data_IF_186280420416
#
_entry.id   IF_186280420416
#
_cell.length_a   1.000
_cell.length_b   1.000
_cell.length_c   1.000
_cell.angle_alpha   90.00
_cell.angle_beta   90.00
_cell.angle_gamma   90.00
#
_symmetry.space_group_name_H-M   'P 1'
#
loop_
_entity.id
_entity.type
_entity.pdbx_description
1 polymer ?
#
# COMPACT_ATOMS: atom_id res chain seq x y z
N UNK A 1 26.66 -8.69 -25.49
CA UNK A 1 26.86 -9.32 -25.06
C UNK A 1 26.53 -10.09 -23.71
N UNK A 2 25.77 -11.06 -23.59
CA UNK A 2 25.40 -11.90 -22.03
C UNK A 2 26.64 -11.96 -21.12
N UNK A 3 26.44 -11.47 -19.92
CA UNK A 3 27.54 -12.19 -19.37
C UNK A 3 27.25 -13.27 -18.65
N UNK A 4 27.82 -14.44 -18.56
CA UNK A 4 27.76 -15.74 -17.86
C UNK A 4 27.88 -15.62 -16.77
N UNK A 5 27.49 -15.76 -15.39
CA UNK A 5 28.01 -15.65 -13.86
C UNK A 5 26.57 -15.67 -13.09
N UNK A 6 25.62 -16.72 -12.68
CA UNK A 6 24.99 -16.67 -11.95
C UNK A 6 23.76 -15.40 -12.00
N UNK A 7 23.64 -14.70 -12.79
CA UNK A 7 23.07 -13.21 -12.46
C UNK A 7 21.91 -13.22 -13.19
N UNK A 8 20.99 -12.66 -12.71
CA UNK A 8 19.63 -12.77 -13.18
C UNK A 8 20.06 -11.44 -14.72
N UNK A 9 19.71 -12.74 -15.67
CA UNK A 9 19.64 -11.88 -17.07
C UNK A 9 18.69 -10.79 -17.51
N UNK A 10 19.40 -9.65 -17.56
CA UNK A 10 18.61 -8.40 -17.48
C UNK A 10 19.25 -8.02 -19.47
N UNK A 11 18.10 -7.48 -19.67
CA UNK A 11 18.53 -7.24 -21.24
C UNK A 11 17.97 -5.82 -21.22
N UNK A 12 19.61 -5.55 -21.90
CA UNK A 12 19.57 -3.36 -22.20
C UNK A 12 18.64 -3.30 -23.12
N UNK A 13 18.34 -3.76 -24.00
CA UNK A 13 17.27 -3.38 -25.32
C UNK A 13 16.53 -4.74 -25.40
N UNK A 14 14.97 -4.38 -25.11
CA UNK A 14 13.80 -5.30 -24.98
C UNK A 14 13.80 -6.48 -26.37
N UNK A 15 14.25 -5.95 -27.60
CA UNK A 15 14.93 -6.52 -28.71
C UNK A 15 15.83 -7.75 -28.53
N UNK A 16 16.94 -7.58 -27.57
CA UNK A 16 17.61 -9.02 -27.06
C UNK A 16 17.20 -9.85 -26.56
N UNK A 17 15.66 -9.70 -25.88
CA UNK A 17 14.98 -10.29 -25.39
C UNK A 17 14.63 -11.61 -26.55
N UNK A 18 13.72 -10.43 -27.43
CA UNK A 18 13.20 -11.27 -28.22
C UNK A 18 14.50 -12.19 -29.37
N UNK A 19 15.33 -11.92 -29.48
CA UNK A 19 16.76 -12.30 -29.90
C UNK A 19 16.96 -13.96 -29.52
N UNK A 20 17.39 -13.19 -28.08
CA UNK A 20 17.56 -14.38 -27.15
C UNK A 20 16.38 -15.82 -27.29
N UNK A 21 14.97 -15.08 -26.92
CA UNK A 21 14.04 -16.55 -27.65
C UNK A 21 13.99 -17.08 -29.04
N UNK A 22 14.08 -16.51 -29.60
CA UNK A 22 13.73 -16.85 -30.99
C UNK A 22 14.76 -18.05 -31.50
N UNK A 23 15.83 -18.46 -30.67
CA UNK A 23 16.35 -19.94 -31.32
C UNK A 23 15.46 -20.89 -30.64
N UNK A 24 14.74 -20.58 -29.69
CA UNK A 24 14.21 -21.49 -28.56
C UNK A 24 12.91 -21.87 -28.86
N UNK A 25 12.18 -21.55 -30.22
CA UNK A 25 10.93 -21.90 -30.76
C UNK A 25 10.70 -22.97 -31.58
N UNK A 26 11.77 -23.93 -31.89
CA UNK A 26 11.70 -24.95 -32.08
C UNK A 26 11.31 -25.49 -31.44
N UNK A 27 11.34 -25.35 -30.51
CA UNK A 27 10.50 -26.74 -29.14
C UNK A 27 9.82 -25.79 -28.67
N UNK A 28 8.27 -25.17 -28.60
CA UNK A 28 7.57 -25.33 -27.41
C UNK A 28 6.86 -26.43 -26.51
N UNK A 29 7.22 -26.52 -25.43
CA UNK A 29 7.51 -27.88 -24.43
C UNK A 29 5.70 -27.51 -24.20
N UNK A 30 4.88 -26.50 -23.92
CA UNK A 30 3.79 -26.24 -23.45
C UNK A 30 2.90 -26.16 -24.83
N UNK A 31 3.04 -26.79 -25.47
CA UNK A 31 2.09 -27.43 -27.00
C UNK A 31 1.93 -28.57 -26.41
N UNK A 32 3.14 -29.49 -26.24
CA UNK A 32 3.44 -31.02 -26.14
C UNK A 32 3.25 -31.38 -24.82
N UNK A 33 2.65 -31.19 -24.01
CA UNK A 33 2.30 -31.81 -22.35
C UNK A 33 3.79 -32.05 -21.57
N UNK A 34 5.08 -31.41 -22.25
CA UNK A 34 6.73 -31.58 -21.50
C UNK A 34 6.23 -30.85 -20.54
N UNK A 35 6.75 -31.15 -18.96
CA UNK A 35 7.30 -30.24 -18.30
C UNK A 35 7.79 -28.92 -18.13
N UNK A 36 7.51 -28.03 -17.78
CA UNK A 36 7.99 -26.79 -17.52
C UNK A 36 9.49 -26.32 -17.08
N UNK A 37 10.22 -27.16 -17.11
CA UNK A 37 11.71 -27.72 -16.17
C UNK A 37 12.96 -26.16 -17.22
N UNK A 38 12.63 -25.87 -18.77
CA UNK A 38 13.81 -24.97 -19.23
C UNK A 38 13.25 -23.84 -19.43
N UNK A 39 12.58 -22.93 -18.73
CA UNK A 39 12.90 -21.07 -18.39
C UNK A 39 14.29 -21.32 -17.98
N UNK A 40 15.35 -20.19 -18.66
CA UNK A 40 16.70 -20.18 -17.79
C UNK A 40 16.54 -19.12 -16.90
N UNK A 41 15.59 -18.44 -17.03
CA UNK A 41 15.29 -17.44 -15.71
C UNK A 41 14.94 -18.15 -14.33
N UNK A 42 13.96 -18.98 -14.71
CA UNK A 42 13.87 -20.14 -13.45
C UNK A 42 14.85 -21.02 -13.71
N UNK A 43 16.06 -20.58 -12.90
CA UNK A 43 16.76 -21.38 -12.48
C UNK A 43 16.57 -22.38 -11.43
N UNK A 44 17.08 -23.83 -11.29
CA UNK A 44 16.24 -24.85 -11.23
C UNK A 44 16.28 -25.07 -9.44
N UNK A 45 14.78 -24.53 -9.78
CA UNK A 45 14.08 -24.70 -8.17
C UNK A 45 13.19 -26.55 -8.30
N UNK A 46 14.39 -26.85 -7.51
CA UNK A 46 14.19 -28.03 -6.96
C UNK A 46 12.81 -28.74 -6.70
N UNK A 47 11.78 -29.26 -7.07
CA UNK A 47 10.52 -29.77 -7.45
C UNK A 47 11.08 -31.40 -6.09
N UNK A 48 10.79 -31.10 -4.94
CA UNK A 48 10.72 -31.90 -4.38
C UNK A 48 9.18 -32.61 -3.92
N UNK A 49 8.75 -33.35 -4.96
CA UNK A 49 7.29 -33.68 -4.68
C UNK A 49 7.36 -34.41 -3.37
N UNK A 50 5.89 -34.26 -2.27
CA UNK A 50 5.96 -35.08 -1.17
C UNK A 50 4.41 -35.54 -1.01
N UNK A 51 4.38 -36.40 -1.92
CA UNK A 51 2.87 -36.76 -1.77
C UNK A 51 3.45 -38.02 -0.84
N UNK A 52 1.90 -38.11 -0.02
CA UNK A 52 1.19 -39.29 0.94
C UNK A 52 0.69 -38.75 2.06
N UNK A 53 -0.28 -38.83 2.56
CA UNK A 53 -0.86 -40.18 2.65
C UNK A 53 -1.21 -40.60 4.01
N UNK A 54 -2.94 -40.58 3.89
CA UNK A 54 -3.59 -41.17 5.25
C UNK A 54 -3.03 -42.18 6.33
N UNK A 55 -2.95 -41.45 7.66
CA UNK A 55 -2.43 -42.84 8.50
C UNK A 55 -2.73 -41.97 10.12
N UNK A 56 -4.08 -42.22 10.57
CA UNK A 56 -3.96 -42.29 12.49
C UNK A 56 -3.14 -43.06 12.54
N UNK A 57 -2.13 -42.74 13.90
CA UNK A 57 -2.02 -43.79 14.87
C UNK A 57 -1.66 -43.02 16.53
N UNK A 58 -2.38 -43.73 17.52
CA UNK A 58 -2.28 -42.70 19.07
C UNK A 58 -0.51 -42.81 18.97
N UNK A 59 -0.16 -41.77 20.09
CA UNK A 59 0.71 -42.59 21.50
C UNK A 59 1.49 -41.31 21.69
N UNK A 60 0.91 -41.27 23.25
CA UNK A 60 1.54 -40.71 24.45
C UNK A 60 3.11 -40.21 24.73
N UNK A 61 3.19 -39.07 25.49
CA UNK A 61 3.51 -38.54 26.07
C UNK A 61 5.19 -37.78 26.34
N UNK A 62 4.74 -36.80 27.13
CA UNK A 62 6.38 -35.45 27.63
C UNK A 62 5.80 -34.43 27.99
N UNK A 63 5.06 -34.37 29.44
CA UNK A 63 5.02 -33.07 29.82
C UNK A 63 5.90 -32.27 30.22
N UNK A 64 5.16 -31.04 30.27
CA UNK A 64 5.97 -29.83 30.72
C UNK A 64 5.45 -28.78 31.22
N UNK A 65 4.67 -29.22 32.89
CA UNK A 65 4.21 -28.23 33.30
C UNK A 65 4.85 -27.04 33.87
N UNK A 66 4.24 -25.37 33.62
CA UNK A 66 4.27 -24.71 34.12
C UNK A 66 3.39 -23.46 34.49
N UNK A 67 2.93 -23.99 36.19
CA UNK A 67 1.56 -23.83 37.21
C UNK A 67 1.15 -22.45 36.78
N UNK A 68 -0.33 -22.35 36.43
CA UNK A 68 -1.14 -21.20 36.79
C UNK A 68 -2.08 -21.77 37.60
N UNK A 69 -2.56 -21.11 38.91
CA UNK A 69 -3.14 -21.43 40.22
C UNK A 69 -4.66 -21.28 39.70
N UNK A 70 -5.60 -22.12 40.16
CA UNK A 70 -6.71 -22.62 40.02
C UNK A 70 -7.27 -21.52 41.13
N UNK A 71 -8.18 -20.22 40.80
CA UNK A 71 -8.56 -19.28 41.78
C UNK A 71 -10.51 -19.26 41.11
N UNK A 72 -11.09 -19.78 42.28
CA UNK A 72 -12.40 -19.78 42.48
C UNK A 72 -12.96 -17.93 41.12
N UNK A 73 -14.27 -18.35 40.94
CA UNK A 73 -15.08 -17.01 40.16
C UNK A 73 -15.74 -16.27 41.11
N UNK A 74 -14.40 -15.48 41.55
CA UNK A 74 -14.81 -13.88 42.44
C UNK A 74 -14.92 -12.80 41.34
N UNK A 75 -16.23 -12.07 41.51
CA UNK A 75 -16.66 -11.05 40.43
C UNK A 75 -15.72 -10.09 40.71
N UNK A 76 -14.35 -10.10 41.30
CA UNK A 76 -13.49 -8.41 41.51
C UNK A 76 -12.43 -7.91 40.79
N UNK A 77 -12.67 -9.03 39.50
CA UNK A 77 -11.02 -8.10 37.89
C UNK A 77 -11.89 -8.57 37.20
N UNK A 78 -13.01 -7.68 36.80
CA UNK A 78 -13.61 -7.04 35.65
C UNK A 78 -13.52 -5.97 35.25
N UNK A 79 -13.12 -4.65 35.50
CA UNK A 79 -12.40 -3.70 35.55
C UNK A 79 -10.70 -3.47 34.87
N UNK A 80 -9.80 -4.34 35.57
CA UNK A 80 -8.80 -4.47 35.12
C UNK A 80 -8.67 -5.58 33.78
N UNK A 81 -9.27 -6.46 33.74
CA UNK A 81 -9.75 -7.03 32.53
C UNK A 81 -9.87 -6.28 31.38
N UNK A 82 -11.08 -5.69 31.68
CA UNK A 82 -11.57 -4.64 30.56
C UNK A 82 -10.21 -3.58 30.11
N UNK A 83 -9.80 -2.88 31.35
CA UNK A 83 -8.56 -2.00 31.06
C UNK A 83 -7.23 -3.06 30.32
N UNK A 84 -7.40 -4.54 30.66
CA UNK A 84 -6.03 -4.48 29.94
C UNK A 84 -6.37 -5.07 28.24
N UNK A 85 -7.72 -5.81 28.26
CA UNK A 85 -8.29 -5.76 26.80
C UNK A 85 -8.13 -4.20 25.74
N UNK A 86 -8.71 -3.21 26.83
CA UNK A 86 -8.75 -2.02 25.75
C UNK A 86 -7.34 -1.97 25.41
N UNK A 87 -6.05 -2.10 26.25
CA UNK A 87 -4.81 -2.00 25.73
C UNK A 87 -3.96 -3.40 25.23
N UNK A 88 -4.85 -4.09 24.64
CA UNK A 88 -4.15 -5.39 24.33
C UNK A 88 -4.73 -5.09 22.53
N UNK A 89 -5.93 -4.54 22.15
CA UNK A 89 -6.54 -4.23 21.00
C UNK A 89 -4.99 -3.44 20.44
N UNK A 90 -4.11 -4.06 19.43
CA UNK A 90 -3.20 -3.01 18.91
C UNK A 90 -1.90 -3.64 18.92
N UNK A 91 -1.56 -4.68 19.90
CA UNK A 91 -0.04 -5.30 19.99
C UNK A 91 -0.58 -6.64 19.96
N UNK A 92 -0.81 -7.07 18.82
CA UNK A 92 -0.89 -8.20 18.27
C UNK A 92 0.59 -8.37 17.20
N UNK A 93 1.59 -8.50 17.95
CA UNK A 93 2.80 -8.45 16.82
C UNK A 93 2.85 -10.09 16.95
N UNK A 94 2.70 -10.93 15.88
CA UNK A 94 3.07 -12.34 15.82
C UNK A 94 4.38 -12.53 15.24
N UNK A 95 4.94 -13.70 15.84
CA UNK A 95 6.37 -13.59 15.95
C UNK A 95 6.63 -14.33 14.12
N UNK A 96 7.34 -13.63 13.47
CA UNK A 96 7.81 -14.03 11.81
C UNK A 96 7.52 -15.53 11.73
N UNK A 97 7.49 -16.14 12.58
CA UNK A 97 7.91 -17.89 12.25
C UNK A 97 6.41 -18.47 12.86
N UNK A 98 5.73 -17.90 13.37
CA UNK A 98 4.10 -17.99 13.73
C UNK A 98 3.32 -18.07 12.31
N UNK A 99 2.62 -18.81 11.50
CA UNK A 99 1.37 -19.17 10.71
C UNK A 99 0.44 -18.25 10.98
N UNK A 100 0.40 -17.00 10.90
CA UNK A 100 -1.13 -16.13 11.29
C UNK A 100 -2.16 -17.18 10.59
N UNK A 101 -3.30 -17.30 11.42
CA UNK A 101 -4.33 -18.02 11.10
C UNK A 101 -5.63 -17.27 10.86
N UNK A 102 -5.64 -17.17 9.71
CA UNK A 102 -6.97 -15.97 9.07
C UNK A 102 -8.16 -16.26 9.39
N UNK A 103 -8.26 -15.36 10.37
CA UNK A 103 -9.82 -15.58 10.58
C UNK A 103 -10.82 -14.90 9.43
N UNK A 104 -12.28 -15.45 9.37
CA UNK A 104 -13.09 -15.95 8.42
C UNK A 104 -13.08 -14.25 8.17
N UNK A 105 -13.16 -13.10 9.13
CA UNK A 105 -13.31 -11.97 8.04
C UNK A 105 -12.60 -11.47 7.31
N UNK A 106 -11.05 -12.07 7.81
CA UNK A 106 -9.37 -11.38 7.59
C UNK A 106 -9.68 -12.01 5.62
N UNK A 107 -9.71 -13.24 5.89
CA UNK A 107 -10.02 -13.86 4.28
C UNK A 107 -11.49 -13.79 3.29
N UNK A 108 -12.16 -13.50 3.86
CA UNK A 108 -13.19 -12.20 3.14
C UNK A 108 -12.68 -10.81 2.48
N UNK A 109 -12.23 -10.23 3.29
CA UNK A 109 -11.36 -8.81 2.92
C UNK A 109 -10.21 -9.08 2.24
N UNK A 110 -9.51 -10.76 1.79
CA UNK A 110 -8.17 -10.92 1.04
C UNK A 110 -8.72 -11.51 -0.06
N UNK A 111 -9.54 -12.05 -0.15
CA UNK A 111 -10.64 -12.12 -1.53
C UNK A 111 -10.68 -11.69 -2.47
N UNK A 112 -10.64 -10.08 -2.29
CA UNK A 112 -11.06 -9.14 -2.91
C UNK A 112 -9.69 -8.49 -3.55
N UNK A 113 -8.06 -8.68 -2.80
CA UNK A 113 -7.21 -8.47 -2.92
C UNK A 113 -6.45 -9.67 -4.16
N UNK A 114 -6.12 -8.74 -5.33
CA UNK A 114 -5.54 -9.34 -6.57
C UNK A 114 -4.36 -9.43 -6.45
N UNK A 115 -3.33 -10.03 -7.58
CA UNK A 115 -2.20 -10.11 -7.77
C UNK A 115 -1.70 -9.11 -8.66
N UNK A 116 -0.78 -8.44 -8.62
CA UNK A 116 0.13 -7.95 -9.74
C UNK A 116 0.94 -8.71 -10.65
N UNK A 117 0.73 -8.54 -12.02
CA UNK A 117 1.36 -9.39 -12.96
C UNK A 117 2.73 -8.42 -13.43
N UNK A 118 3.78 -8.78 -12.69
CA UNK A 118 4.95 -7.88 -13.01
C UNK A 118 5.65 -8.24 -14.33
N UNK A 119 5.58 -9.68 -14.25
CA UNK A 119 6.60 -10.23 -15.34
C UNK A 119 5.74 -10.14 -16.75
N UNK A 120 6.57 -9.63 -17.64
CA UNK A 120 5.88 -9.78 -19.22
C UNK A 120 5.83 -10.76 -19.66
N UNK A 121 4.72 -11.04 -20.30
CA UNK A 121 4.14 -12.38 -21.19
C UNK A 121 4.87 -12.79 -22.43
N UNK A 122 5.39 -13.89 -21.63
CA UNK A 122 6.08 -14.56 -22.64
C UNK A 122 5.93 -15.37 -24.15
N UNK A 123 4.38 -14.73 -24.53
CA UNK A 123 3.74 -15.31 -25.68
C UNK A 123 4.13 -14.78 -26.80
N UNK A 124 4.17 -15.69 -27.98
CA UNK A 124 4.92 -15.10 -29.34
C UNK A 124 4.73 -13.86 -29.89
N UNK A 125 3.06 -13.62 -29.50
CA UNK A 125 2.77 -12.23 -30.20
C UNK A 125 3.13 -11.08 -29.14
N UNK A 126 3.49 -11.53 -28.31
CA UNK A 126 4.16 -10.33 -27.21
C UNK A 126 5.49 -10.40 -27.73
N UNK A 127 6.42 -10.84 -28.32
CA UNK A 127 7.83 -10.88 -28.98
C UNK A 127 7.78 -10.25 -30.19
N UNK A 128 7.05 -10.59 -30.83
CA UNK A 128 6.36 -9.96 -32.07
C UNK A 128 6.66 -8.10 -32.48
N UNK A 129 5.15 -8.18 -31.10
CA UNK A 129 5.16 -6.54 -30.72
C UNK A 129 6.18 -6.10 -30.70
N UNK A 130 7.43 -6.31 -29.68
CA UNK A 130 8.22 -5.78 -28.79
C UNK A 130 9.58 -5.94 -30.44
N UNK A 131 9.83 -6.63 -30.80
CA UNK A 131 10.70 -6.38 -32.42
C UNK A 131 10.42 -5.17 -32.94
N UNK A 132 8.62 -4.43 -33.57
CA UNK A 132 8.86 -3.47 -33.87
C UNK A 132 8.85 -2.61 -33.26
N UNK A 133 8.55 -2.21 -32.24
CA UNK A 133 8.78 -1.05 -31.34
C UNK A 133 10.42 -0.20 -31.38
N UNK A 134 10.71 1.13 -31.78
CA UNK A 134 11.33 1.86 -32.17
C UNK A 134 12.46 2.20 -31.05
N UNK A 135 13.93 2.23 -31.27
CA UNK A 135 14.92 2.10 -30.18
C UNK A 135 14.54 3.84 -29.14
N UNK A 136 13.98 4.53 -29.55
CA UNK A 136 14.68 5.83 -28.95
C UNK A 136 13.28 5.76 -27.49
N UNK A 137 13.33 4.92 -27.23
CA UNK A 137 11.95 4.48 -26.26
C UNK A 137 13.34 4.97 -24.92
N UNK A 138 14.08 5.56 -24.50
CA UNK A 138 14.55 6.04 -22.76
C UNK A 138 13.89 7.59 -22.71
N UNK A 139 13.97 8.32 -23.79
CA UNK A 139 13.37 9.55 -23.30
C UNK A 139 12.37 10.05 -22.89
N UNK A 140 11.15 8.90 -23.64
CA UNK A 140 9.97 9.09 -22.70
C UNK A 140 9.87 8.47 -21.57
N UNK A 141 10.59 8.02 -20.88
CA UNK A 141 10.67 8.17 -19.64
C UNK A 141 11.51 8.68 -18.41
N UNK A 142 12.02 9.46 -19.34
CA UNK A 142 12.61 10.57 -18.39
C UNK A 142 11.61 11.59 -18.16
N UNK A 143 11.27 12.45 -19.64
CA UNK A 143 10.06 12.93 -19.58
C UNK A 143 8.96 12.75 -18.58
N UNK A 144 8.22 11.60 -18.26
CA UNK A 144 7.50 11.10 -17.82
C UNK A 144 8.26 11.05 -16.57
N UNK A 145 8.84 10.99 -15.95
CA UNK A 145 9.51 10.84 -14.10
C UNK A 145 9.54 12.58 -14.22
N UNK A 146 10.43 13.22 -15.06
CA UNK A 146 10.14 15.05 -14.75
C UNK A 146 8.56 15.53 -14.92
N UNK A 147 7.96 14.97 -15.38
CA UNK A 147 6.41 15.28 -15.32
C UNK A 147 5.92 14.86 -13.95
N UNK A 148 5.87 13.30 -13.27
CA UNK A 148 5.45 13.29 -12.26
C UNK A 148 6.16 14.05 -11.08
N UNK A 149 7.13 14.19 -11.19
CA UNK A 149 8.16 15.26 -10.33
C UNK A 149 7.37 16.49 -10.28
N UNK A 150 7.34 17.41 -11.36
CA UNK A 150 6.22 18.60 -11.73
C UNK A 150 5.16 18.68 -10.92
N UNK A 151 4.26 17.61 -11.92
CA UNK A 151 2.96 17.14 -10.93
C UNK A 151 2.72 17.19 -9.22
N UNK A 152 3.76 15.98 -9.09
CA UNK A 152 3.38 15.88 -7.71
C UNK A 152 3.95 17.06 -6.25
N UNK A 153 5.07 18.28 -7.41
CA UNK A 153 5.62 18.99 -6.38
C UNK A 153 4.30 20.32 -6.56
N UNK A 154 3.50 20.15 -7.73
CA UNK A 154 2.38 21.43 -7.98
C UNK A 154 1.57 21.15 -6.67
N UNK A 155 1.26 19.73 -6.61
CA UNK A 155 -0.09 19.45 -5.69
C UNK A 155 0.72 19.34 -4.15
N UNK A 156 1.62 19.44 -3.93
CA UNK A 156 2.50 19.59 -2.44
C UNK A 156 2.49 21.31 -2.14
N UNK A 157 2.74 21.92 -3.07
CA UNK A 157 3.11 23.29 -2.70
C UNK A 157 1.12 24.07 -2.54
N UNK A 158 0.15 23.40 -3.38
CA UNK A 158 -0.96 23.60 -3.66
C UNK A 158 -1.14 23.35 -1.89
N UNK A 159 -1.44 21.91 -1.16
CA UNK A 159 -1.55 21.51 -0.05
C UNK A 159 -1.16 22.74 0.95
N UNK A 160 0.11 22.92 0.66
CA UNK A 160 0.97 23.55 1.43
C UNK A 160 0.37 25.27 1.80
N UNK A 161 0.01 25.50 0.87
CA UNK A 161 -0.84 26.86 0.48
C UNK A 161 -2.07 26.72 1.13
N UNK A 162 -2.86 25.60 1.07
CA UNK A 162 -3.91 25.44 1.63
C UNK A 162 -4.15 25.51 3.31
N UNK A 163 -3.00 24.34 3.85
CA UNK A 163 -2.73 24.94 4.90
C UNK A 163 -2.72 26.30 5.55
N UNK A 164 -1.41 26.71 4.99
CA UNK A 164 -1.06 28.14 5.71
C UNK A 164 -2.32 29.25 5.34
N UNK A 165 -2.99 28.88 4.30
CA UNK A 165 -4.70 30.40 4.76
C UNK A 165 -5.66 29.70 5.13
N UNK A 166 -5.53 28.52 5.64
CA UNK A 166 -6.35 27.53 7.08
C UNK A 166 -5.76 28.61 8.15
N UNK A 167 -4.57 27.99 8.37
CA UNK A 167 -3.70 28.32 9.73
C UNK A 167 -3.94 29.42 9.65
N UNK A 168 -3.05 30.21 8.49
CA UNK A 168 -3.15 31.58 8.88
C UNK A 168 -4.37 32.80 8.96
N UNK A 169 -5.60 32.41 8.93
CA UNK A 169 -6.68 33.02 8.94
C UNK A 169 -7.50 32.29 10.56
N UNK A 170 -6.84 30.80 10.89
CA UNK A 170 -6.98 30.98 12.64
C UNK A 170 -6.46 31.57 13.62
N UNK A 171 -5.33 31.73 13.20
CA UNK A 171 -4.25 32.00 14.04
C UNK A 171 -3.94 33.87 13.97
N UNK A 172 -4.89 34.22 12.72
CA UNK A 172 -4.50 35.66 13.13
C UNK A 172 -5.95 36.06 13.44
N UNK A 173 -6.76 35.44 13.62
CA UNK A 173 -7.71 35.90 14.36
C UNK A 173 -7.55 35.68 15.94
N UNK A 174 -6.74 34.86 15.83
CA UNK A 174 -6.85 33.89 18.10
C UNK A 174 -5.69 35.40 17.89
N UNK A 175 -4.29 35.83 17.08
CA UNK A 175 -3.73 36.91 17.48
C UNK A 175 -4.55 38.33 17.90
N UNK A 176 -5.62 38.44 16.88
CA UNK A 176 -6.35 39.97 17.43
C UNK A 176 -6.98 39.66 18.42
N UNK A 177 -7.96 38.02 19.05
CA UNK A 177 -8.36 38.26 19.92
C UNK A 177 -7.39 38.27 20.97
N UNK A 178 -6.51 37.41 21.51
CA UNK A 178 -5.62 37.78 22.43
C UNK A 178 -4.93 39.65 22.34
N UNK A 179 -4.89 40.06 22.06
CA UNK A 179 -4.92 41.82 21.62
C UNK A 179 -5.54 42.30 22.58
N UNK A 180 -6.87 42.41 22.12
CA UNK A 180 -7.87 43.16 22.52
C UNK A 180 -8.86 42.48 23.83
N UNK A 181 -8.77 41.36 23.84
CA UNK A 181 -9.62 40.31 24.95
C UNK A 181 -8.79 39.31 26.28
N UNK A 182 -9.47 38.74 26.92
CA UNK A 182 -8.72 37.71 27.89
C UNK A 182 -8.31 36.48 27.31
N UNK A 183 -7.27 35.92 27.53
CA UNK A 183 -6.58 34.80 27.13
C UNK A 183 -8.04 33.64 27.06
N UNK A 184 -8.58 33.23 27.76
CA UNK A 184 -9.62 32.71 28.18
C UNK A 184 -10.69 32.87 26.84
N UNK A 185 -11.03 33.61 26.55
CA UNK A 185 -11.81 33.74 25.37
C UNK A 185 -11.13 33.25 23.41
N UNK A 186 -9.84 33.77 23.86
CA UNK A 186 -8.78 33.66 22.41
C UNK A 186 -8.47 31.67 22.78
N UNK A 187 -8.24 31.76 24.00
CA UNK A 187 -8.13 30.04 24.16
C UNK A 187 -9.57 28.90 23.76
N UNK A 188 -10.64 29.72 24.06
CA UNK A 188 -11.92 29.07 23.64
C UNK A 188 -12.12 29.08 22.34
N UNK A 189 -11.68 30.32 21.68
CA UNK A 189 -12.22 30.20 20.21
C UNK A 189 -11.08 29.37 19.19
N UNK A 190 -9.97 29.09 19.61
CA UNK A 190 -9.06 28.64 18.84
C UNK A 190 -9.26 27.00 19.20
N UNK A 191 -9.63 26.28 20.48
CA UNK A 191 -10.37 25.30 20.67
C UNK A 191 -11.53 25.05 19.69
N UNK A 192 -12.58 25.54 19.90
CA UNK A 192 -13.11 25.35 19.20
C UNK A 192 -13.22 25.61 17.12
N UNK A 193 -12.69 26.44 16.78
CA UNK A 193 -12.38 26.37 15.64
C UNK A 193 -11.47 24.96 15.09
N UNK A 194 -10.48 24.38 15.75
CA UNK A 194 -9.71 23.56 15.62
C UNK A 194 -10.51 22.05 16.22
N UNK A 195 -11.45 21.92 16.41
CA UNK A 195 -12.70 20.87 17.39
C UNK A 195 -13.65 20.87 15.43
N UNK A 196 -13.75 22.41 15.23
CA UNK A 196 -14.70 22.28 13.63
C UNK A 196 -14.12 21.67 12.74
N UNK A 197 -12.86 22.11 12.08
CA UNK A 197 -11.88 21.42 11.76
C UNK A 197 -11.94 20.28 11.40
N UNK A 198 -11.09 19.15 12.62
CA UNK A 198 -11.14 18.01 12.95
C UNK A 198 -12.36 17.31 12.33
N UNK A 199 -13.66 18.01 13.16
CA UNK A 199 -15.46 16.95 12.69
C UNK A 199 -15.05 17.36 11.36
N UNK A 200 -15.06 18.08 10.48
CA UNK A 200 -15.51 18.66 8.96
C UNK A 200 -14.40 17.85 7.98
N UNK A 201 -13.44 17.77 8.88
CA UNK A 201 -12.10 16.86 8.23
C UNK A 201 -13.07 14.90 8.23
N UNK A 202 -12.79 15.06 9.23
CA UNK A 202 -13.47 12.98 9.79
C UNK A 202 -14.99 12.88 8.81
N UNK A 203 -15.87 14.05 8.89
CA UNK A 203 -16.96 14.15 7.90
C UNK A 203 -16.76 14.08 6.42
N UNK A 204 -15.91 14.21 6.26
CA UNK A 204 -15.31 14.60 4.54
C UNK A 204 -14.78 13.08 4.36
N UNK A 205 -14.08 12.47 5.49
CA UNK A 205 -13.70 11.00 4.95
C UNK A 205 -14.84 9.79 5.25
N UNK A 206 -15.81 10.00 6.12
CA UNK A 206 -16.88 9.04 6.15
C UNK A 206 -17.54 8.99 5.79
N UNK A 207 -17.59 10.29 4.91
CA UNK A 207 -18.88 10.27 4.17
C UNK A 207 -18.81 9.76 2.62
N UNK A 208 -17.64 10.52 2.12
CA UNK A 208 -16.97 10.02 0.55
C UNK A 208 -16.63 9.11 0.08
N UNK A 209 -15.21 8.70 1.27
CA UNK A 209 -14.68 8.07 0.46
C UNK A 209 -13.52 7.63 1.78
N UNK A 210 -14.21 6.13 3.00
CA UNK A 210 -13.99 5.80 4.04
C UNK A 210 -12.19 5.09 3.28
N UNK A 211 -12.13 4.88 2.33
CA UNK A 211 -10.82 4.62 1.90
C UNK A 211 -9.24 5.09 1.99
N UNK A 212 -10.10 7.10 2.46
CA UNK A 212 -8.78 8.14 2.10
C UNK A 212 -8.02 7.93 3.56
N UNK A 213 -8.95 7.09 4.80
CA UNK A 213 -8.81 6.77 6.21
C UNK A 213 -6.87 6.53 6.32
N UNK A 214 -6.42 7.20 7.35
CA UNK A 214 -4.82 7.00 7.00
C UNK A 214 -3.97 7.50 6.59
N UNK A 215 -3.10 7.29 6.59
CA UNK A 215 -1.23 7.97 6.06
C UNK A 215 -1.52 7.25 4.38
N UNK A 216 -1.87 6.19 4.29
CA UNK A 216 -1.91 5.52 2.53
C UNK A 216 -0.33 5.26 2.23
N UNK A 217 0.87 4.93 3.30
CA UNK A 217 2.17 4.40 3.23
C UNK A 217 1.65 2.89 2.79
N UNK A 218 1.28 2.03 4.23
CA UNK A 218 1.27 0.61 3.74
C UNK A 218 0.44 0.28 2.56
N UNK A 219 -0.62 1.11 2.11
CA UNK A 219 -1.02 0.63 0.85
C UNK A 219 -0.20 1.32 -0.08
N UNK A 220 0.69 2.06 -0.74
CA UNK A 220 1.28 1.93 -1.69
C UNK A 220 2.59 0.72 -1.17
N UNK A 221 3.06 0.44 -0.02
CA UNK A 221 3.81 -0.26 -0.62
C UNK A 221 3.17 -1.85 -0.40
N UNK A 222 2.03 -1.99 -0.15
CA UNK A 222 1.28 -3.24 -0.22
C UNK A 222 1.32 -3.17 -2.03
N UNK A 223 1.01 -2.40 -2.34
CA UNK A 223 1.04 -2.45 -3.91
C UNK A 223 2.59 -2.85 -4.97
N UNK A 224 3.77 -1.61 -3.93
CA UNK A 224 4.92 -2.19 -4.53
C UNK A 224 5.31 -3.48 -4.14
N UNK A 225 4.51 -4.33 -3.29
CA UNK A 225 4.30 -5.96 -3.13
C UNK A 225 3.87 -6.58 -3.90
N UNK A 226 3.19 -6.04 -5.09
CA UNK A 226 2.57 -6.88 -5.88
C UNK A 226 1.01 -7.28 -4.91
N UNK A 227 0.65 -6.59 -4.52
CA UNK A 227 -0.77 -6.14 -3.86
C UNK A 227 -1.81 -5.35 -4.44
N UNK A 228 -2.88 -5.72 -5.15
CA UNK A 228 -3.35 -4.95 -5.83
C UNK A 228 -4.73 -4.63 -5.11
N UNK A 229 -4.80 -3.39 -3.85
CA UNK A 229 -5.78 -3.26 -3.97
C UNK A 229 -6.87 -2.34 -4.30
N UNK A 230 -7.85 -2.75 -4.26
CA UNK A 230 -9.10 -2.12 -4.41
C UNK A 230 -9.21 -0.61 -4.61
N UNK A 231 -9.88 0.29 -4.93
CA UNK A 231 -9.57 1.56 -5.28
C UNK A 231 -8.49 2.54 -5.02
N UNK A 232 -7.20 1.54 -4.41
CA UNK A 232 -6.07 2.43 -3.85
C UNK A 232 -5.82 3.80 -5.03
N UNK A 233 -6.01 3.86 -6.18
CA UNK A 233 -6.08 4.87 -7.01
C UNK A 233 -6.70 6.07 -7.13
N UNK A 234 -7.77 5.67 -6.57
CA UNK A 234 -9.72 6.48 -7.32
C UNK A 234 -9.21 7.61 -6.85
N UNK A 235 -9.61 8.62 -7.75
CA UNK A 235 -9.53 10.16 -7.88
C UNK A 235 -10.45 10.77 -6.86
N UNK A 236 -11.56 10.07 -6.27
CA UNK A 236 -12.36 10.25 -5.25
C UNK A 236 -11.63 10.57 -4.12
N UNK A 237 -10.98 9.27 -3.65
CA UNK A 237 -10.42 8.86 -2.70
C UNK A 237 -9.34 9.79 -2.65
N UNK A 238 -8.72 10.32 -3.43
CA UNK A 238 -7.17 11.02 -3.32
C UNK A 238 -7.66 12.20 -3.29
N UNK A 239 -8.49 13.22 -3.83
CA UNK A 239 -9.49 14.43 -3.49
C UNK A 239 -9.97 14.47 -2.21
N UNK A 240 -10.55 13.60 -1.59
CA UNK A 240 -11.18 13.44 -0.13
C UNK A 240 -9.80 13.44 0.94
N UNK A 241 -8.63 12.93 0.28
CA UNK A 241 -7.66 12.79 1.30
C UNK A 241 -6.79 13.93 1.16
N UNK A 242 -6.53 14.57 -0.06
CA UNK A 242 -5.84 15.88 -0.15
C UNK A 242 -7.02 16.77 0.86
N UNK A 243 -8.01 16.84 0.77
CA UNK A 243 -9.04 18.01 1.33
C UNK A 243 -9.18 18.01 2.84
N UNK A 244 -9.07 16.62 3.17
CA UNK A 244 -9.08 16.24 4.41
C UNK A 244 -7.90 16.48 5.28
N UNK A 245 -6.74 16.18 4.60
CA UNK A 245 -5.39 16.28 5.34
C UNK A 245 -4.88 17.78 5.52
N UNK A 246 -5.08 18.93 4.29
CA UNK A 246 -5.11 20.07 4.99
C UNK A 246 -5.71 20.63 6.09
N UNK A 247 -7.32 19.88 6.35
CA UNK A 247 -7.91 20.35 7.60
C UNK A 247 -8.13 19.94 8.99
N UNK A 248 -7.04 18.71 9.01
CA UNK A 248 -6.73 18.38 10.06
C UNK A 248 -5.21 18.79 10.33
N UNK A 249 -4.54 19.11 9.38
CA UNK A 249 -3.28 20.03 9.79
C UNK A 249 -3.48 21.41 10.07
N UNK A 250 -4.03 22.07 9.22
CA UNK A 250 -4.81 23.44 9.84
C UNK A 250 -4.99 23.71 11.08
N UNK A 251 -5.69 22.41 11.68
CA UNK A 251 -6.66 22.48 13.34
C UNK A 251 -4.99 22.30 14.31
N UNK A 252 -4.25 21.80 14.07
CA UNK A 252 -3.16 22.13 14.73
C UNK A 252 -3.11 20.75 15.26
N UNK A 253 -3.47 19.42 15.31
CA UNK A 253 -3.08 18.23 15.68
C UNK A 253 -1.93 18.00 14.99
N UNK A 254 -0.77 16.78 15.96
CA UNK A 254 0.32 16.22 15.85
C UNK A 254 0.66 15.36 14.87
N UNK A 255 -0.21 16.02 13.03
CA UNK A 255 0.02 15.01 12.22
C UNK A 255 0.80 15.93 11.01
N UNK A 256 1.33 15.18 10.53
CA UNK A 256 2.07 15.75 9.08
C UNK A 256 1.42 15.05 7.78
N UNK A 257 1.25 15.97 6.50
CA UNK A 257 0.91 15.95 5.55
C UNK A 257 1.79 15.00 4.64
N UNK A 258 2.92 14.60 5.03
CA UNK A 258 4.16 13.63 4.20
C UNK A 258 3.61 12.12 3.50
N UNK A 259 2.76 11.64 4.80
CA UNK A 259 2.38 10.36 4.09
C UNK A 259 1.47 10.09 3.34
N UNK A 260 0.24 11.13 3.46
CA UNK A 260 -0.97 11.40 2.81
C UNK A 260 -0.28 11.94 0.73
N UNK A 261 1.07 12.83 1.45
CA UNK A 261 1.60 13.20 -0.10
C UNK A 261 2.42 12.09 -0.80
N UNK A 262 2.75 11.08 -0.16
CA UNK A 262 3.02 10.13 -0.51
C UNK A 262 2.62 9.13 -1.57
N UNK A 263 1.59 8.95 -0.49
CA UNK A 263 0.23 8.72 -1.51
C UNK A 263 -0.12 8.92 -3.22
N UNK A 264 -0.63 10.13 -3.12
CA UNK A 264 -0.98 11.47 -3.41
C UNK A 264 0.11 11.27 -4.94
N UNK A 265 1.14 11.24 -4.75
CA UNK A 265 2.29 11.00 -5.09
C UNK A 265 2.26 9.76 -6.33
N UNK A 266 2.30 8.67 -5.45
CA UNK A 266 1.99 7.18 -6.40
C UNK A 266 0.80 7.06 -7.50
N UNK A 267 -0.04 8.08 -6.83
CA UNK A 267 -1.55 8.57 -7.51
C UNK A 267 -0.90 9.08 -9.11
N UNK A 268 -0.49 9.73 -8.74
CA UNK A 268 -0.24 10.52 -10.27
C UNK A 268 0.73 10.16 -10.83
N UNK A 269 1.76 9.32 -10.21
CA UNK A 269 2.56 8.51 -11.16
C UNK A 269 1.57 7.25 -12.05
N UNK A 270 0.48 6.64 -11.27
CA UNK A 270 -0.02 5.56 -11.91
C UNK A 270 -0.29 6.50 -13.21
N UNK A 271 -1.49 7.83 -12.82
CA UNK A 271 -2.46 8.22 -13.56
C UNK A 271 -1.98 8.86 -14.87
N UNK A 272 -0.39 9.39 -15.08
CA UNK A 272 0.19 10.04 -16.12
C UNK A 272 0.97 8.73 -17.09
N UNK A 273 1.36 7.36 -15.90
CA UNK A 273 1.58 6.59 -16.91
C UNK A 273 1.09 5.90 -17.37
N UNK A 274 -0.83 5.61 -17.51
CA UNK A 274 -1.77 4.75 -18.00
C UNK A 274 -2.11 5.69 -19.36
N UNK A 275 -1.99 7.29 -18.97
CA UNK A 275 -2.53 8.29 -20.32
C UNK A 275 -4.05 8.11 -20.38
N UNK A 276 -5.21 7.30 -19.83
CA UNK A 276 -5.70 7.57 -19.76
C UNK A 276 -6.94 7.04 -18.40
N UNK A 277 -8.04 8.19 -18.18
CA UNK A 277 -8.43 7.81 -17.04
C UNK A 277 -9.81 7.21 -16.65
N UNK A 278 -9.50 5.87 -16.48
CA UNK A 278 -11.09 5.21 -16.57
C UNK A 278 -12.20 5.40 -15.54
N UNK A 279 -11.81 6.26 -14.73
CA UNK A 279 -12.95 7.06 -13.94
C UNK A 279 -13.13 8.35 -14.76
N UNK A 280 -12.63 8.96 -16.06
CA UNK A 280 -13.19 10.24 -16.43
C UNK A 280 -14.49 10.01 -17.48
N UNK A 281 -13.58 8.61 -18.03
CA UNK A 281 -14.28 8.40 -19.53
C UNK A 281 -13.18 8.13 -20.54
#
# INVERSE_FOLDING_TARGET
>A
MASSGAETLTFSDPREYSRFYDGYDDEDPYVNGAAAAHDPLLGGMNRRGGGGGSGGESGSGGGGGGGGIDDEPGTANSWRRAWRALFKKGNDVESARVNHNFTPEERAKLANVESIDYLAPNSATYRKWLARQPYRRSWDRWVMMGAIGVATGLVAHLLDTMIGLLAGFKYGITRWLLQYTNVAVAWLFNVTVSVLLVVASSMAVIGWAPEAQGSGVPEVMAYLNGCMLPKLFNVATLVVKFLSCGLVVASGLPVGPEGPLLHIGAAIGAALSQGHSTTLG
#
